data_IF_148131575839
#
_entry.id   IF_148131575839
#
_cell.length_a   1.000
_cell.length_b   1.000
_cell.length_c   1.000
_cell.angle_alpha   90.00
_cell.angle_beta   90.00
_cell.angle_gamma   90.00
#
_symmetry.space_group_name_H-M   'P 1'
#
loop_
_entity.id
_entity.type
_entity.pdbx_description
1 polymer ?
#
# COMPACT_ATOMS: atom_id res chain seq x y z
N UNK A 1 -6.87 11.12 -23.61
CA UNK A 1 -7.88 11.45 -22.00
C UNK A 1 -8.36 12.61 -21.62
N UNK A 2 -9.49 12.55 -20.90
CA UNK A 2 -9.75 13.74 -20.17
C UNK A 2 -8.81 14.17 -19.22
N UNK A 3 -8.84 15.54 -19.02
CA UNK A 3 -8.06 16.25 -18.16
C UNK A 3 -8.57 16.10 -16.94
N UNK A 4 -8.16 15.29 -16.33
CA UNK A 4 -7.75 14.91 -14.80
C UNK A 4 -7.07 14.10 -14.14
N UNK A 5 -7.01 14.27 -12.98
CA UNK A 5 -5.72 13.14 -11.89
C UNK A 5 -6.44 11.52 -12.20
N UNK A 6 -5.92 10.85 -12.70
CA UNK A 6 -5.73 9.18 -12.92
C UNK A 6 -5.19 8.73 -11.35
N UNK A 7 -5.44 7.80 -10.48
CA UNK A 7 -4.72 6.93 -9.83
C UNK A 7 -4.77 5.77 -10.10
N UNK A 8 -3.58 5.37 -10.41
CA UNK A 8 -3.27 4.18 -11.32
C UNK A 8 -3.09 2.72 -10.38
N UNK A 9 -3.55 1.72 -9.70
CA UNK A 9 -2.87 0.01 -9.45
C UNK A 9 -2.25 -0.16 -9.95
N UNK A 10 -0.84 -0.33 -9.44
CA UNK A 10 0.50 -1.34 -10.41
C UNK A 10 0.36 -2.79 -9.48
N UNK A 11 1.18 -3.50 -9.90
CA UNK A 11 0.81 -5.14 -9.87
C UNK A 11 1.90 -4.88 -8.44
N UNK A 12 1.38 -6.09 -7.33
CA UNK A 12 2.34 -5.81 -5.87
C UNK A 12 3.49 -7.02 -6.14
N UNK A 13 3.94 -7.83 -7.07
CA UNK A 13 4.56 -8.53 -7.58
C UNK A 13 4.39 -9.42 -8.61
N UNK A 14 3.17 -9.82 -9.40
CA UNK A 14 3.15 -10.45 -10.41
C UNK A 14 2.67 -9.61 -11.19
N UNK A 15 3.41 -9.36 -12.95
CA UNK A 15 2.62 -8.22 -13.79
C UNK A 15 0.89 -9.00 -14.21
N UNK A 16 0.57 -9.85 -14.01
CA UNK A 16 -1.03 -10.37 -14.65
C UNK A 16 -2.07 -9.50 -13.70
N UNK A 17 -1.68 -9.25 -12.19
CA UNK A 17 -2.12 -8.48 -11.85
C UNK A 17 -2.73 -7.29 -12.38
N UNK A 18 -2.32 -6.40 -13.14
CA UNK A 18 -2.29 -5.22 -13.87
C UNK A 18 -3.88 -5.12 -14.28
N UNK A 19 -4.82 -4.06 -14.45
CA UNK A 19 -5.96 -3.88 -15.06
C UNK A 19 -5.82 -3.72 -16.84
N UNK A 20 -6.18 -4.42 -17.84
CA UNK A 20 -6.98 -3.45 -18.67
C UNK A 20 -6.58 -2.25 -19.48
N UNK A 21 -7.74 -1.69 -17.80
CA UNK A 21 -7.59 -0.05 -17.88
C UNK A 21 -6.70 0.83 -17.46
N UNK A 22 -6.40 0.27 -16.26
CA UNK A 22 -4.65 0.86 -16.41
C UNK A 22 -3.94 0.56 -17.65
N UNK A 23 -3.23 -0.77 -18.27
CA UNK A 23 -2.44 -0.39 -19.15
C UNK A 23 -3.38 0.66 -20.61
N UNK A 24 -4.23 1.16 -20.62
CA UNK A 24 -5.31 1.57 -21.82
C UNK A 24 -4.91 3.05 -20.85
N UNK A 25 -4.65 3.81 -19.82
CA UNK A 25 -5.26 4.89 -19.27
C UNK A 25 -3.21 4.88 -19.38
N UNK A 26 -2.32 4.73 -18.76
CA UNK A 26 -1.06 5.21 -19.21
C UNK A 26 -0.74 4.99 -20.41
N UNK A 27 -1.10 4.22 -21.19
CA UNK A 27 -0.64 4.81 -22.82
C UNK A 27 -1.27 5.77 -23.16
N UNK A 28 -2.32 6.61 -22.65
CA UNK A 28 -3.33 7.38 -23.44
C UNK A 28 -2.55 8.44 -22.52
N UNK A 29 -2.39 8.79 -21.22
CA UNK A 29 -2.36 10.12 -20.69
C UNK A 29 -1.14 11.24 -21.40
N UNK A 30 -1.37 12.43 -20.86
CA UNK A 30 -0.15 13.40 -21.35
C UNK A 30 1.13 12.90 -20.56
N UNK A 31 0.93 12.59 -18.90
CA UNK A 31 2.35 12.19 -17.79
C UNK A 31 1.57 11.58 -17.42
N UNK A 32 2.92 10.44 -17.15
CA UNK A 32 3.04 9.97 -15.38
C UNK A 32 3.65 10.15 -14.86
N UNK A 33 3.20 10.40 -13.67
CA UNK A 33 4.10 10.49 -12.02
C UNK A 33 4.16 9.41 -11.28
N UNK A 34 5.86 8.87 -10.82
CA UNK A 34 5.94 7.77 -10.51
C UNK A 34 6.96 7.89 -9.10
N UNK A 35 6.48 6.97 -8.24
CA UNK A 35 7.78 7.11 -7.59
C UNK A 35 8.99 7.13 -7.30
N UNK A 36 9.27 5.95 -7.89
CA UNK A 36 11.03 5.65 -8.41
C UNK A 36 10.36 5.21 -9.54
N UNK A 37 10.96 6.20 -10.68
CA UNK A 37 11.66 6.06 -12.25
C UNK A 37 11.73 5.09 -12.61
N UNK A 38 12.87 4.30 -11.84
CA UNK A 38 13.29 3.25 -12.34
C UNK A 38 12.99 1.45 -12.60
N UNK A 39 12.16 1.71 -11.23
CA UNK A 39 10.82 0.51 -10.84
C UNK A 39 9.48 0.47 -12.00
N UNK A 40 9.58 2.01 -12.28
CA UNK A 40 8.11 1.89 -12.87
C UNK A 40 8.77 2.09 -14.96
N UNK A 41 9.94 2.62 -14.91
CA UNK A 41 10.44 2.31 -16.04
C UNK A 41 10.08 0.53 -16.80
N UNK A 42 10.78 0.10 -15.53
CA UNK A 42 10.63 -1.63 -15.62
C UNK A 42 9.21 -2.21 -16.41
N UNK A 43 7.90 -1.89 -15.48
CA UNK A 43 6.68 -2.00 -15.57
C UNK A 43 6.19 -1.07 -17.04
N UNK A 44 6.39 -0.14 -16.92
CA UNK A 44 6.02 0.45 -18.53
C UNK A 44 6.65 -0.27 -19.71
N UNK A 45 7.72 -0.40 -20.03
CA UNK A 45 8.66 -1.36 -20.67
C UNK A 45 8.00 -2.60 -20.67
N UNK A 46 7.65 -3.35 -19.75
CA UNK A 46 6.98 -4.65 -20.44
C UNK A 46 5.53 -4.43 -21.14
N UNK A 47 4.87 -3.35 -20.59
CA UNK A 47 3.58 -3.65 -21.28
C UNK A 47 3.72 -2.56 -22.49
N UNK A 48 4.92 -2.13 -23.02
CA UNK A 48 5.40 -1.17 -23.90
C UNK A 48 4.75 0.29 -24.23
N UNK A 49 4.39 1.14 -22.63
CA UNK A 49 4.13 2.41 -22.45
C UNK A 49 5.41 3.11 -22.77
N UNK A 50 4.98 4.28 -23.67
CA UNK A 50 5.94 5.12 -24.10
C UNK A 50 5.83 6.53 -23.62
N UNK A 51 4.55 6.38 -22.84
CA UNK A 51 4.07 7.98 -22.00
C UNK A 51 5.19 8.62 -21.28
N UNK A 52 5.51 9.75 -21.46
CA UNK A 52 6.21 10.53 -20.99
C UNK A 52 6.07 10.33 -19.17
N UNK A 53 7.37 10.59 -18.31
CA UNK A 53 7.30 10.14 -16.96
C UNK A 53 8.45 10.93 -16.03
N UNK A 54 7.40 11.33 -14.87
CA UNK A 54 8.12 12.21 -13.81
C UNK A 54 8.47 11.57 -12.83
N UNK A 55 9.33 11.75 -11.34
CA UNK A 55 9.49 11.42 -10.28
C UNK A 55 8.39 12.36 -9.33
N UNK A 56 7.59 11.44 -9.00
CA UNK A 56 6.83 12.39 -7.87
C UNK A 56 6.60 11.42 -6.76
N UNK A 57 7.57 11.98 -5.77
CA UNK A 57 7.25 11.23 -4.17
C UNK A 57 7.82 12.17 -3.08
N UNK A 58 8.06 11.76 -1.98
CA UNK A 58 7.73 12.07 -0.47
C UNK A 58 8.42 13.07 -0.63
N UNK A 59 9.58 13.08 -0.91
CA UNK A 59 10.89 14.36 -0.79
C UNK A 59 10.41 15.14 -1.92
N UNK A 60 9.67 15.52 -2.90
CA UNK A 60 9.71 16.54 -3.76
C UNK A 60 7.78 17.10 -3.98
N UNK A 61 7.27 15.89 -3.47
CA UNK A 61 5.92 16.21 -3.63
C UNK A 61 5.31 17.64 -3.38
N UNK A 62 5.42 17.87 -1.96
CA UNK A 62 5.58 19.73 -1.93
C UNK A 62 5.93 20.58 -2.68
N UNK A 63 6.74 20.60 -3.56
CA UNK A 63 7.32 21.21 -4.41
C UNK A 63 6.90 21.02 -6.32
N UNK A 64 6.01 20.03 -6.52
CA UNK A 64 5.61 19.81 -7.77
C UNK A 64 4.28 19.69 -7.48
N UNK A 65 3.53 19.70 -6.28
CA UNK A 65 1.96 19.57 -6.38
C UNK A 65 1.10 20.89 -7.46
N UNK A 66 1.48 22.20 -7.01
CA UNK A 66 1.16 23.52 -7.91
C UNK A 66 1.16 23.39 -8.82
N UNK A 67 2.14 23.44 -9.37
CA UNK A 67 2.61 22.55 -10.64
C UNK A 67 1.71 21.89 -11.28
N UNK A 68 1.48 20.52 -11.22
CA UNK A 68 0.70 19.38 -11.31
C UNK A 68 -0.90 19.85 -11.97
N UNK A 69 -1.40 20.23 -10.66
CA UNK A 69 -2.44 20.92 -10.41
C UNK A 69 -2.84 21.89 -11.73
N UNK A 70 -2.14 22.88 -12.04
CA UNK A 70 -1.86 23.65 -13.14
C UNK A 70 -1.87 23.09 -14.32
N UNK A 71 -0.73 22.41 -14.34
CA UNK A 71 -0.91 21.24 -15.88
C UNK A 71 -2.13 20.73 -16.08
N UNK A 72 -2.97 19.93 -14.90
CA UNK A 72 -4.49 19.49 -15.31
C UNK A 72 -5.49 20.74 -15.39
N UNK A 73 -5.46 21.64 -15.07
CA UNK A 73 -6.30 22.82 -15.42
C UNK A 73 -6.12 23.52 -16.40
N UNK A 74 -4.84 23.05 -17.96
CA UNK A 74 -4.53 23.92 -18.69
C UNK A 74 -5.04 22.93 -19.62
N UNK A 75 -5.13 21.32 -19.49
CA UNK A 75 -6.10 20.61 -19.89
C UNK A 75 -5.40 19.41 -20.50
N UNK A 76 -4.33 19.18 -19.27
CA UNK A 76 -3.32 17.82 -19.29
C UNK A 76 -4.03 16.35 -18.81
N UNK A 77 -4.04 15.66 -19.15
CA UNK A 77 -4.26 14.60 -18.57
C UNK A 77 -3.12 13.75 -17.42
N UNK A 78 -3.20 13.66 -16.30
CA UNK A 78 -1.99 12.93 -15.60
C UNK A 78 -2.31 11.89 -14.74
N UNK A 79 -1.79 10.30 -14.77
CA UNK A 79 -2.03 9.27 -14.09
C UNK A 79 -0.34 9.41 -13.07
N UNK A 80 -1.21 9.02 -11.61
CA UNK A 80 -0.15 9.04 -10.58
C UNK A 80 -0.13 7.11 -10.22
N UNK A 81 1.15 6.61 -10.36
CA UNK A 81 1.27 5.36 -9.54
C UNK A 81 2.69 5.25 -8.72
N UNK A 82 2.41 4.22 -7.97
CA UNK A 82 3.45 3.64 -6.63
C UNK A 82 4.24 2.56 -7.11
N UNK A 83 5.52 2.61 -6.81
CA UNK A 83 6.46 1.68 -6.80
C UNK A 83 5.46 0.26 -6.61
N UNK A 84 4.53 -0.28 -5.55
CA UNK A 84 3.77 -1.40 -5.91
C UNK A 84 2.11 -0.80 -5.08
N UNK A 85 0.86 -1.47 -5.96
CA UNK A 85 -0.18 -1.30 -5.41
C UNK A 85 -1.00 -0.07 -5.83
N UNK A 86 -1.75 0.37 -5.17
CA UNK A 86 -2.87 1.52 -4.69
C UNK A 86 -1.97 2.66 -4.62
N UNK A 87 -1.88 3.78 -5.58
CA UNK A 87 -1.27 5.18 -5.35
C UNK A 87 -1.99 5.90 -3.90
N UNK A 88 -1.20 6.36 -3.09
CA UNK A 88 -1.27 7.51 -1.78
C UNK A 88 -1.91 6.52 -0.75
N UNK A 89 -2.49 4.86 -0.51
CA UNK A 89 -2.42 3.86 -0.02
C UNK A 89 -1.04 3.70 0.66
N UNK A 90 -0.51 4.11 2.08
CA UNK A 90 0.96 3.83 2.60
C UNK A 90 1.68 4.59 1.61
N UNK A 91 1.52 5.12 0.54
CA UNK A 91 2.43 5.79 -0.48
C UNK A 91 2.54 6.76 -0.84
N UNK A 92 3.34 7.96 -1.35
CA UNK A 92 2.96 9.54 -2.16
C UNK A 92 1.72 9.28 -2.87
N UNK A 93 0.80 10.80 -2.77
CA UNK A 93 -0.45 10.76 -3.70
C UNK A 93 -1.52 11.48 -2.67
N UNK A 94 -1.45 11.47 -1.60
CA UNK A 94 -2.51 11.97 -0.93
C UNK A 94 -2.87 13.39 -0.88
N UNK A 95 -1.45 14.36 -0.74
CA UNK A 95 -1.36 15.87 -1.35
C UNK A 95 -1.55 16.53 -2.38
N UNK A 96 -1.53 15.58 -3.30
CA UNK A 96 -1.62 15.74 -5.04
C UNK A 96 -3.70 15.50 -5.07
N UNK A 97 -3.61 14.17 -4.69
CA UNK A 97 -5.28 14.12 -4.70
C UNK A 97 -6.09 15.50 -4.32
N UNK A 98 -5.37 15.67 -2.47
CA UNK A 98 -6.28 16.81 -2.07
C UNK A 98 -6.20 17.88 -2.68
N UNK A 99 -5.26 18.74 -3.21
CA UNK A 99 -4.77 19.71 -3.90
C UNK A 99 -5.63 19.89 -5.21
N UNK A 100 -5.41 18.46 -6.11
CA UNK A 100 -6.70 18.37 -7.07
C UNK A 100 -8.55 18.51 -6.74
N UNK A 101 -8.93 18.50 -5.46
CA UNK A 101 -9.60 18.26 -5.59
C UNK A 101 -10.08 19.99 -4.74
N UNK A 102 -9.52 20.20 -3.86
CA UNK A 102 -9.42 21.80 -3.64
C UNK A 102 -9.46 22.81 -4.77
N UNK A 103 -9.14 22.54 -5.38
CA UNK A 103 -8.57 23.34 -6.89
C UNK A 103 -9.83 22.88 -7.96
N UNK A 104 -10.82 22.11 -7.60
CA UNK A 104 -11.93 21.49 -8.85
C UNK A 104 -11.16 20.81 -9.91
N UNK A 105 -10.36 20.17 -9.48
CA UNK A 105 -9.50 19.55 -10.75
C UNK A 105 -9.96 17.62 -10.38
N UNK A 106 -11.25 17.13 -11.12
CA UNK A 106 -11.80 15.96 -11.03
C UNK A 106 -10.13 14.69 -11.10
N UNK A 107 -10.79 13.65 -10.09
CA UNK A 107 -9.59 12.88 -9.83
C UNK A 107 -10.98 11.12 -10.49
N UNK A 108 -9.76 10.15 -10.93
CA UNK A 108 -10.71 8.99 -11.17
C UNK A 108 -9.46 8.21 -10.48
N UNK A 109 -9.48 7.72 -9.30
CA UNK A 109 -9.28 6.17 -8.88
C UNK A 109 -9.52 4.87 -9.60
N UNK A 110 -8.89 4.67 -10.13
CA UNK A 110 -9.04 3.27 -10.94
C UNK A 110 -8.95 1.92 -10.05
N UNK A 111 -9.86 1.12 -10.04
CA UNK A 111 -9.83 -0.34 -8.57
C UNK A 111 -8.49 -0.85 -9.31
N UNK A 112 -7.78 -1.98 -8.85
CA UNK A 112 -6.73 -2.55 -9.29
C UNK A 112 -5.86 -3.02 -8.01
N UNK A 113 -4.67 -3.66 -8.25
CA UNK A 113 -3.88 -4.67 -6.88
C UNK A 113 -3.79 -3.69 -5.76
N UNK A 114 -3.72 -4.11 -4.39
CA UNK A 114 -3.42 -3.70 -3.31
C UNK A 114 -3.15 -5.14 -2.48
N UNK A 115 -1.99 -5.09 -1.64
CA UNK A 115 -1.76 -5.64 -1.00
C UNK A 115 -2.86 -6.36 0.44
N UNK A 116 -3.36 -5.42 1.28
CA UNK A 116 -3.83 -5.39 2.49
C UNK A 116 -5.34 -6.60 1.78
N UNK A 117 -6.08 -6.14 1.53
CA UNK A 117 -7.23 -7.02 0.59
C UNK A 117 -7.00 -8.89 0.46
N UNK A 118 -5.98 -8.85 -0.01
CA UNK A 118 -6.07 -10.53 -0.91
C UNK A 118 -5.64 -10.73 0.65
N UNK A 119 -4.59 -10.09 1.28
CA UNK A 119 -3.71 -10.27 3.29
C UNK A 119 -5.62 -10.81 3.84
N UNK A 120 -6.43 -9.67 3.67
CA UNK A 120 -7.51 -9.50 4.86
C UNK A 120 -8.24 -10.73 4.05
N UNK A 121 -8.72 -11.47 3.26
CA UNK A 121 -9.61 -12.26 2.79
C UNK A 121 -8.87 -13.89 2.94
N UNK A 122 -7.72 -13.79 2.78
CA UNK A 122 -6.82 -15.18 3.37
C UNK A 122 -6.54 -15.21 4.35
N UNK A 123 -6.60 -14.21 5.66
CA UNK A 123 -6.59 -14.04 6.88
C UNK A 123 -7.47 -15.09 7.53
N UNK A 124 -8.71 -15.20 7.18
CA UNK A 124 -10.08 -16.00 7.77
C UNK A 124 -10.17 -15.65 8.91
N UNK A 125 -10.03 -14.24 9.41
CA UNK A 125 -10.57 -13.62 10.41
C UNK A 125 -11.29 -12.48 9.75
N UNK A 126 -12.58 -12.00 10.92
CA UNK A 126 -13.65 -11.34 10.44
C UNK A 126 -13.62 -10.29 9.41
N UNK A 127 -14.17 -10.11 8.26
CA UNK A 127 -13.76 -8.56 7.34
C UNK A 127 -15.01 -8.48 7.26
N UNK A 128 -15.87 -8.39 7.53
CA UNK A 128 -16.75 -7.41 7.23
C UNK A 128 -16.77 -5.81 7.80
N UNK A 129 -16.42 -5.41 8.85
CA UNK A 129 -15.47 -4.33 9.57
C UNK A 129 -13.68 -4.88 10.01
N UNK A 130 -13.00 -3.69 9.45
CA UNK A 130 -11.74 -4.01 9.86
C UNK A 130 -11.37 -2.26 9.86
N UNK A 131 -9.63 -1.87 10.31
CA UNK A 131 -9.25 -0.90 10.37
C UNK A 131 -7.86 -1.53 9.60
N UNK A 132 -7.52 -0.36 8.76
CA UNK A 132 -6.04 -0.40 7.59
C UNK A 132 -5.42 0.38 8.70
N UNK A 133 -4.58 0.28 9.40
CA UNK A 133 -3.54 0.81 10.00
C UNK A 133 -2.53 1.33 9.41
N UNK A 134 -1.82 0.99 8.47
CA UNK A 134 -0.11 0.57 7.56
C UNK A 134 0.86 0.44 8.51
N UNK A 135 1.69 1.37 8.11
CA UNK A 135 2.95 0.90 8.83
C UNK A 135 2.80 1.75 9.85
N UNK A 136 3.19 1.06 11.03
CA UNK A 136 3.32 1.57 12.69
C UNK A 136 4.64 2.52 12.55
N UNK A 137 3.96 3.38 13.91
CA UNK A 137 5.36 4.66 14.15
C UNK A 137 6.75 3.68 14.40
N UNK A 138 7.60 4.15 14.33
CA UNK A 138 9.11 3.53 14.22
C UNK A 138 9.45 3.78 15.55
N UNK A 139 9.23 5.08 16.34
CA UNK A 139 9.65 5.14 17.46
C UNK A 139 8.52 6.06 18.27
N UNK A 140 8.61 7.79 18.00
CA UNK A 140 7.41 8.49 18.71
C UNK A 140 5.99 8.28 18.33
N UNK A 141 5.48 7.76 19.23
CA UNK A 141 3.68 7.84 19.54
C UNK A 141 3.58 6.40 19.01
N UNK A 142 4.50 5.42 18.79
CA UNK A 142 4.18 3.91 18.62
C UNK A 142 3.57 3.33 19.61
N UNK A 143 4.12 3.33 20.93
CA UNK A 143 3.43 2.10 22.05
C UNK A 143 1.96 3.32 22.72
N UNK A 144 1.71 4.44 22.12
CA UNK A 144 0.35 5.04 22.35
C UNK A 144 -0.40 4.12 21.32
N UNK A 145 -0.07 4.39 20.10
CA UNK A 145 -0.54 3.74 19.17
C UNK A 145 -1.27 2.44 19.09
N UNK A 146 -0.01 1.81 20.01
CA UNK A 146 -0.52 0.34 20.44
C UNK A 146 -1.60 0.11 21.11
N UNK A 147 -1.57 0.46 22.24
CA UNK A 147 -2.32 1.01 23.63
C UNK A 147 -3.87 1.25 22.97
N UNK A 148 -3.83 2.14 22.09
CA UNK A 148 -5.08 2.58 21.63
C UNK A 148 -5.57 1.71 20.70
N UNK A 149 -4.67 0.66 20.02
CA UNK A 149 -4.87 -0.45 19.16
C UNK A 149 -5.60 -1.47 19.89
N UNK A 150 -5.11 -1.72 21.23
CA UNK A 150 -5.26 -2.91 22.51
C UNK A 150 -7.01 -3.57 22.22
N UNK A 151 -7.67 -2.11 22.47
CA UNK A 151 -9.20 -2.09 22.74
C UNK A 151 -9.88 -2.34 21.06
N UNK A 152 -9.39 -2.14 20.44
CA UNK A 152 -9.94 -1.93 18.96
C UNK A 152 -10.94 -3.93 18.95
N UNK A 153 -12.10 -3.60 18.31
CA UNK A 153 -12.87 -4.80 18.16
C UNK A 153 -12.72 -5.71 17.32
N UNK A 154 -12.36 -4.45 16.20
CA UNK A 154 -12.43 -5.01 14.61
C UNK A 154 -11.01 -5.36 14.09
N UNK A 155 -10.99 -6.12 13.27
CA UNK A 155 -9.91 -7.02 12.34
C UNK A 155 -8.87 -5.89 12.37
N UNK A 156 -7.64 -6.03 12.70
CA UNK A 156 -6.89 -4.92 12.31
C UNK A 156 -5.36 -5.14 11.26
N UNK A 157 -5.07 -4.05 10.40
CA UNK A 157 -3.96 -4.82 9.11
C UNK A 157 -2.93 -3.95 9.33
N UNK A 158 -1.91 -4.42 9.09
CA UNK A 158 -0.74 -3.44 9.38
C UNK A 158 0.41 -3.83 7.77
N UNK A 159 0.98 -2.92 7.24
CA UNK A 159 1.96 -3.09 6.77
C UNK A 159 3.08 -3.30 7.55
N UNK A 160 4.43 -4.46 7.16
CA UNK A 160 5.44 -4.56 8.46
C UNK A 160 6.48 -5.03 6.88
N UNK A 161 7.91 -4.51 7.43
CA UNK A 161 9.18 -4.63 6.80
C UNK A 161 9.68 -6.15 7.57
N UNK A 162 10.97 -7.07 6.89
CA UNK A 162 11.11 -7.91 7.26
C UNK A 162 12.41 -7.78 8.53
N UNK A 163 12.70 -6.36 8.62
CA UNK A 163 13.32 -6.03 9.93
C UNK A 163 12.78 -5.60 11.09
N UNK A 164 11.49 -5.22 11.12
CA UNK A 164 10.81 -5.24 12.13
C UNK A 164 9.51 -5.96 12.76
N UNK A 165 9.38 -7.01 12.09
CA UNK A 165 8.11 -7.58 12.15
C UNK A 165 8.35 -8.80 13.41
N UNK A 166 9.49 -9.33 13.76
CA UNK A 166 10.08 -9.76 14.68
C UNK A 166 9.72 -8.93 15.94
N UNK A 167 10.21 -7.52 16.30
CA UNK A 167 9.94 -6.85 17.04
C UNK A 167 8.15 -6.18 17.23
N UNK A 168 7.33 -5.98 16.22
CA UNK A 168 6.53 -5.92 16.25
C UNK A 168 5.36 -7.16 16.49
N UNK A 169 5.70 -8.34 16.67
CA UNK A 169 4.86 -8.89 17.46
C UNK A 169 5.36 -9.61 18.41
N UNK A 170 6.77 -8.93 19.22
CA UNK A 170 6.76 -9.05 20.67
C UNK A 170 6.20 -7.67 21.30
N UNK A 171 5.70 -6.47 20.23
CA UNK A 171 5.00 -5.63 20.66
C UNK A 171 3.08 -5.61 20.54
N UNK A 172 2.93 -6.96 19.61
CA UNK A 172 1.66 -7.09 19.93
C UNK A 172 1.74 -8.40 20.70
N UNK A 173 2.07 -9.09 21.27
CA UNK A 173 2.14 -9.84 22.28
C UNK A 173 2.16 -9.24 23.55
N UNK A 174 2.74 -8.06 24.02
CA UNK A 174 2.63 -7.09 24.95
C UNK A 174 0.83 -6.52 25.63
N UNK A 175 0.99 -6.08 23.95
CA UNK A 175 -0.18 -4.79 24.02
C UNK A 175 -1.64 -5.48 23.57
N UNK A 176 -1.63 -6.65 22.85
CA UNK A 176 -2.86 -7.42 22.41
C UNK A 176 -3.65 -8.64 22.99
N UNK A 177 -2.12 -9.17 23.40
CA UNK A 177 -2.20 -10.45 24.37
C UNK A 177 -1.22 -11.46 23.26
N UNK A 178 -0.41 -12.57 23.61
CA UNK A 178 0.16 -13.55 23.17
C UNK A 178 -0.68 -14.67 22.38
N UNK A 179 -2.29 -14.67 22.86
CA UNK A 179 -2.96 -16.04 22.48
C UNK A 179 -3.92 -14.96 21.44
N UNK A 180 -3.83 -13.65 20.97
CA UNK A 180 -4.35 -13.20 19.89
C UNK A 180 -4.42 -13.48 18.43
N UNK A 181 -5.71 -13.81 18.08
CA UNK A 181 -5.03 -14.49 16.72
C UNK A 181 -4.87 -13.69 15.73
N UNK A 182 -3.62 -14.14 14.82
CA UNK A 182 -3.31 -13.81 13.74
C UNK A 182 -2.71 -14.10 12.47
N UNK A 183 -2.46 -13.38 11.14
CA UNK A 183 -2.17 -14.05 9.75
C UNK A 183 -1.25 -13.44 9.61
N UNK A 184 -0.25 -14.02 8.78
CA UNK A 184 1.19 -12.91 8.32
C UNK A 184 0.79 -13.44 6.94
N UNK A 185 1.00 -12.32 5.77
CA UNK A 185 0.89 -13.06 4.55
C UNK A 185 2.28 -12.28 3.70
N UNK A 186 2.75 -13.26 3.13
CA UNK A 186 4.46 -12.84 2.96
C UNK A 186 4.86 -13.04 1.32
N UNK A 187 5.09 -12.06 0.77
CA UNK A 187 5.35 -11.89 -0.55
C UNK A 187 4.43 -11.83 -1.64
N UNK A 188 2.65 -11.57 -1.52
CA UNK A 188 1.65 -11.95 -1.99
C UNK A 188 1.99 -11.60 -3.52
N UNK A 189 1.25 -12.66 -4.26
CA UNK A 189 1.31 -12.64 -5.63
C UNK A 189 2.89 -13.00 -6.25
N UNK A 190 4.31 -13.69 -5.50
CA UNK A 190 5.38 -13.62 -5.77
C UNK A 190 5.75 -14.95 -5.25
N UNK A 191 6.77 -15.33 -5.86
CA UNK A 191 7.54 -16.31 -6.15
C UNK A 191 7.51 -17.31 -4.59
N UNK A 192 7.83 -16.71 -3.66
CA UNK A 192 7.41 -16.95 -2.62
C UNK A 192 6.91 -16.76 -1.34
N UNK A 193 5.44 -16.48 -2.37
CA UNK A 193 4.01 -16.08 -1.37
C UNK A 193 3.90 -17.09 -0.08
N UNK A 194 3.61 -16.74 0.59
CA UNK A 194 2.96 -17.76 1.99
C UNK A 194 2.28 -16.71 3.02
N UNK A 195 1.30 -17.86 3.55
CA UNK A 195 0.28 -16.90 4.30
C UNK A 195 0.48 -18.15 5.99
N UNK A 196 0.59 -17.71 6.70
CA UNK A 196 0.84 -18.37 8.11
C UNK A 196 -0.16 -17.72 8.95
N UNK A 197 -1.09 -18.39 9.80
CA UNK A 197 -2.29 -18.52 10.60
C UNK A 197 -1.69 -19.19 11.70
N UNK A 198 -2.11 -18.27 13.15
CA UNK A 198 -2.52 -18.74 14.53
C UNK A 198 -2.15 -17.85 15.47
N UNK A 199 -1.43 -18.30 16.49
CA UNK A 199 -1.61 -17.01 17.56
C UNK A 199 -0.17 -16.05 17.32
N UNK A 200 -0.27 -14.96 18.24
CA UNK A 200 1.02 -14.33 17.84
C UNK A 200 2.20 -14.52 18.77
N UNK A 201 1.93 -15.52 19.56
CA UNK A 201 2.85 -16.30 20.60
C UNK A 201 3.70 -17.31 19.51
N UNK A 202 2.60 -18.16 18.28
CA UNK A 202 3.22 -18.99 17.63
C UNK A 202 3.97 -18.43 16.30
N UNK A 203 3.41 -17.10 16.11
CA UNK A 203 4.26 -16.32 14.76
C UNK A 203 5.61 -15.78 15.73
N UNK A 204 5.78 -15.45 16.50
CA UNK A 204 7.00 -14.81 17.34
C UNK A 204 8.06 -16.47 17.28
N UNK A 205 7.25 -17.70 17.52
CA UNK A 205 8.60 -18.68 17.51
C UNK A 205 8.38 -19.19 16.18
N UNK A 206 7.96 -19.09 15.31
CA UNK A 206 8.23 -19.57 14.10
C UNK A 206 9.42 -18.59 13.20
N UNK A 207 8.87 -16.89 13.35
CA UNK A 207 10.00 -16.14 13.02
C UNK A 207 11.17 -15.72 13.77
N UNK A 208 11.53 -16.21 15.05
CA UNK A 208 12.72 -16.77 15.95
C UNK A 208 13.63 -17.60 14.98
N UNK A 209 12.64 -18.72 14.68
CA UNK A 209 13.85 -19.58 14.60
C UNK A 209 14.09 -19.65 12.50
N UNK A 210 13.14 -19.04 12.41
CA UNK A 210 13.04 -18.87 10.46
C UNK A 210 13.24 -17.06 10.32
N UNK A 211 14.41 -16.47 10.15
CA UNK A 211 14.24 -14.95 10.15
C UNK A 211 13.77 -15.23 8.78
N UNK A 212 12.60 -13.46 9.13
CA UNK A 212 11.81 -12.98 8.11
C UNK A 212 12.64 -12.35 7.01
N UNK A 213 12.35 -12.41 5.54
CA UNK A 213 12.47 -12.15 4.42
C UNK A 213 11.13 -11.97 3.56
N UNK A 214 11.31 -10.97 2.94
CA UNK A 214 10.38 -10.10 1.73
C UNK A 214 9.60 -8.91 2.25
N UNK A 215 8.15 -8.94 1.99
CA UNK A 215 7.30 -7.65 2.30
C UNK A 215 6.42 -8.50 3.20
N UNK A 216 5.61 -8.15 4.18
CA UNK A 216 4.88 -8.45 4.83
C UNK A 216 3.26 -7.63 5.16
N UNK A 217 1.96 -8.04 5.30
CA UNK A 217 0.76 -8.05 5.45
C UNK A 217 0.31 -8.81 6.72
N UNK A 218 0.45 -8.33 7.82
CA UNK A 218 -0.19 -8.57 9.32
C UNK A 218 -1.38 -8.33 9.44
N UNK A 219 -2.51 -9.42 9.77
CA UNK A 219 -3.96 -9.31 9.91
C UNK A 219 -3.87 -9.52 11.21
N UNK A 220 -4.57 -8.68 12.52
CA UNK A 220 -4.76 -9.46 13.60
C UNK A 220 -6.43 -8.81 14.02
N UNK A 221 -6.85 -10.11 14.59
CA UNK A 221 -8.05 -10.39 15.46
C UNK A 221 -8.25 -9.45 15.99
N UNK A 222 -9.64 -8.66 16.12
CA UNK A 222 -10.07 -7.48 17.16
C UNK A 222 -9.98 -8.39 18.81
N UNK A 223 -9.97 -7.56 19.60
CA UNK A 223 -10.24 -7.68 21.00
C UNK A 223 -11.94 -8.62 21.22
N UNK A 224 -11.70 -9.48 21.66
CA UNK A 224 -12.87 -10.15 22.18
C UNK A 224 -13.30 -9.65 23.62
#
# INVERSE_FOLDING_TARGET
MESKLYLVPTPIGNLEDITLRAIRVLKEVDLILAEDTRTSGKLLKHFEISTHMHSHHMHNEHKTVANIVQRIKNGESVALISDAGTPAISDPGFLLTRACLENGVEIECLPGATAFVPALVNSGLPNDKFVFEGFLPVKKGRQTRLAFLADETRTIIFYESPHKLLKTLTSFAEFFGADRPISISRELTKLYEETLRGTVAEMIEHFTNKPPKGEFVVVVGGKK
#
